data_IF_850825576513
#
_entry.id   IF_850825576513
#
_cell.length_a   1.000
_cell.length_b   1.000
_cell.length_c   1.000
_cell.angle_alpha   90.00
_cell.angle_beta   90.00
_cell.angle_gamma   90.00
#
_symmetry.space_group_name_H-M   'P 1'
#
loop_
_entity.id
_entity.type
_entity.pdbx_description
1 polymer ?
#
# COMPACT_ATOMS: atom_id res chain seq x y z
N UNK A 1 2.76 12.40 -5.18
CA UNK A 1 3.69 13.24 -4.70
C UNK A 1 4.88 12.54 -4.60
N UNK A 2 5.54 13.45 -5.66
CA UNK A 2 6.96 12.92 -5.67
C UNK A 2 7.50 14.00 -4.87
N UNK A 3 8.59 13.23 -4.19
CA UNK A 3 9.58 13.95 -2.95
C UNK A 3 10.74 13.47 -3.63
N UNK A 4 11.38 14.61 -4.00
CA UNK A 4 12.86 14.79 -4.48
C UNK A 4 13.73 15.71 -3.33
N UNK A 5 14.27 14.88 -2.21
CA UNK A 5 15.27 15.82 -1.28
C UNK A 5 16.07 15.00 -0.97
N UNK A 6 17.43 15.21 -1.27
CA UNK A 6 18.55 14.33 -1.03
C UNK A 6 18.54 13.36 0.10
N UNK A 7 17.95 13.47 0.95
CA UNK A 7 18.05 12.80 2.56
C UNK A 7 17.24 12.04 2.61
N UNK A 8 15.85 11.81 1.75
CA UNK A 8 14.72 10.91 1.44
C UNK A 8 15.27 9.93 0.46
N UNK A 9 16.00 8.53 1.10
CA UNK A 9 15.62 7.85 -0.35
C UNK A 9 14.82 6.37 -0.05
N UNK A 10 14.20 6.75 1.34
CA UNK A 10 12.73 6.04 1.48
C UNK A 10 11.60 6.85 0.86
N UNK A 11 10.43 6.46 0.27
CA UNK A 11 9.31 6.40 0.08
C UNK A 11 9.51 8.09 -0.88
N UNK A 12 10.17 7.63 -1.89
CA UNK A 12 10.60 8.49 -2.79
C UNK A 12 9.84 9.56 -3.93
N UNK A 13 8.12 8.27 -4.20
CA UNK A 13 7.35 8.63 -4.86
C UNK A 13 6.22 7.91 -3.75
N UNK A 14 4.88 8.90 -4.09
CA UNK A 14 3.97 8.04 -3.49
C UNK A 14 2.34 8.56 -4.73
N UNK A 15 1.50 7.64 -5.22
CA UNK A 15 0.77 7.65 -5.92
C UNK A 15 -0.61 7.17 -5.89
N UNK A 16 -1.54 7.56 -5.47
CA UNK A 16 -2.64 7.18 -5.07
C UNK A 16 -3.92 7.03 -6.36
N UNK A 17 -4.24 6.73 -6.84
CA UNK A 17 -5.75 6.78 -7.81
C UNK A 17 -6.74 5.89 -7.07
N UNK A 18 -8.40 6.80 -7.25
CA UNK A 18 -9.69 6.41 -6.78
C UNK A 18 -10.04 6.24 -8.12
N UNK A 19 -11.04 5.39 -7.96
CA UNK A 19 -12.06 4.91 -8.47
C UNK A 19 -13.78 5.32 -7.60
N UNK A 20 -14.27 5.71 -7.48
CA UNK A 20 -15.81 6.03 -7.19
C UNK A 20 -16.85 6.89 -7.88
N UNK A 21 -18.42 6.27 -7.17
CA UNK A 21 -19.31 7.64 -7.72
C UNK A 21 -19.05 8.60 -7.33
N UNK A 22 -20.10 9.62 -7.36
CA UNK A 22 -20.10 10.95 -7.17
C UNK A 22 -21.18 11.35 -7.72
N UNK A 23 -21.89 12.41 -7.07
CA UNK A 23 -23.08 13.60 -7.59
C UNK A 23 -23.25 14.27 -7.09
N UNK A 24 -24.27 15.43 -7.37
CA UNK A 24 -24.62 16.66 -6.90
C UNK A 24 -25.40 16.27 -5.49
N UNK A 25 -25.55 16.86 -4.47
CA UNK A 25 -26.29 16.56 -2.87
C UNK A 25 -26.41 18.18 -2.54
N UNK A 26 -27.72 18.30 -1.76
CA UNK A 26 -28.25 19.39 -1.26
C UNK A 26 -27.33 20.03 -0.16
N UNK A 27 -26.46 19.38 0.70
CA UNK A 27 -25.84 19.29 1.49
C UNK A 27 -24.15 18.22 1.34
N UNK A 28 -23.35 18.88 1.95
CA UNK A 28 -21.59 18.31 1.61
C UNK A 28 -21.48 16.79 2.25
N UNK A 29 -21.28 15.70 1.40
CA UNK A 29 -21.73 14.45 1.97
C UNK A 29 -20.13 14.00 1.36
N UNK A 30 -19.23 13.04 2.45
CA UNK A 30 -17.95 12.75 2.27
C UNK A 30 -18.29 11.89 0.65
N UNK A 31 -16.75 12.12 0.24
CA UNK A 31 -17.02 10.94 -0.84
C UNK A 31 -16.06 9.62 -0.49
N UNK A 32 -16.44 8.51 -0.59
CA UNK A 32 -16.40 6.94 -0.50
C UNK A 32 -14.83 6.65 -0.34
N UNK A 33 -14.24 7.75 -0.48
CA UNK A 33 -12.65 7.26 -0.36
C UNK A 33 -11.84 6.15 0.56
N UNK A 34 -11.09 5.64 -0.29
CA UNK A 34 -10.21 4.09 0.00
C UNK A 34 -8.64 4.97 0.71
N UNK A 35 -8.03 4.61 1.78
CA UNK A 35 -7.23 4.30 1.72
C UNK A 35 -6.33 3.37 2.64
N UNK A 36 -4.61 3.09 1.68
CA UNK A 36 -4.24 2.33 1.83
C UNK A 36 -3.27 2.19 2.93
N UNK A 37 -3.02 1.38 3.93
CA UNK A 37 -2.42 1.35 5.20
C UNK A 37 -1.35 0.06 4.91
N UNK A 38 0.29 0.44 4.92
CA UNK A 38 1.15 -0.67 4.82
C UNK A 38 1.77 -1.11 6.32
N UNK A 39 2.13 -1.75 7.26
CA UNK A 39 2.85 -1.56 8.52
C UNK A 39 4.14 -2.80 8.43
N UNK A 40 5.30 -2.75 7.50
CA UNK A 40 5.95 -3.75 7.67
C UNK A 40 6.78 -3.84 8.65
N UNK A 41 6.85 -5.08 9.14
CA UNK A 41 7.24 -5.45 10.35
C UNK A 41 8.94 -5.21 10.30
N UNK A 42 9.48 -5.47 12.02
CA UNK A 42 11.01 -5.87 11.86
C UNK A 42 11.79 -5.13 10.78
N UNK A 43 11.15 -4.00 10.86
CA UNK A 43 12.27 -2.83 10.04
C UNK A 43 13.42 -2.60 11.53
N UNK A 44 14.71 -2.08 10.77
CA UNK A 44 15.36 -1.58 12.18
C UNK A 44 14.75 0.32 11.91
N UNK A 45 15.55 1.20 12.89
CA UNK A 45 15.24 2.65 13.08
C UNK A 45 15.14 3.09 11.66
N UNK A 46 16.31 2.47 10.34
CA UNK A 46 16.10 2.95 9.14
C UNK A 46 15.47 2.61 8.33
N UNK A 47 13.98 2.04 8.86
CA UNK A 47 13.14 1.52 8.10
C UNK A 47 13.70 0.56 6.62
N UNK A 48 15.16 -0.17 7.49
CA UNK A 48 15.88 -1.54 6.47
C UNK A 48 15.18 -2.78 7.09
N UNK A 49 15.18 -3.72 6.13
CA UNK A 49 14.44 -4.96 6.34
C UNK A 49 15.68 -6.03 6.06
N UNK A 50 16.31 -6.96 7.26
CA UNK A 50 17.81 -7.64 6.98
C UNK A 50 17.32 -8.19 5.65
N UNK A 51 18.64 -8.59 4.79
CA UNK A 51 19.16 -8.79 3.65
C UNK A 51 18.35 -10.74 3.45
N UNK A 52 17.62 -10.85 2.24
CA UNK A 52 17.19 -12.18 2.40
C UNK A 52 16.57 -13.32 3.34
N UNK A 53 15.96 -12.34 3.93
CA UNK A 53 14.56 -12.58 5.11
C UNK A 53 13.28 -12.49 4.32
N UNK A 54 12.10 -12.68 5.07
CA UNK A 54 10.99 -12.30 4.57
C UNK A 54 10.03 -11.20 6.05
N UNK A 55 10.08 -10.09 5.23
CA UNK A 55 9.20 -8.90 5.74
C UNK A 55 7.76 -9.27 5.54
N UNK A 56 7.18 -9.41 6.90
CA UNK A 56 5.58 -9.74 7.41
C UNK A 56 4.92 -8.20 7.14
N UNK A 57 3.96 -7.95 6.23
CA UNK A 57 3.61 -6.72 5.94
C UNK A 57 2.09 -7.05 5.82
N UNK A 58 1.20 -6.64 6.99
CA UNK A 58 0.28 -6.61 7.73
C UNK A 58 -0.48 -4.85 6.40
N UNK A 59 -1.63 -5.09 5.96
CA UNK A 59 -2.36 -3.97 4.65
C UNK A 59 -3.29 -4.12 5.55
N UNK A 60 -3.61 -2.47 5.73
CA UNK A 60 -5.34 -2.12 6.04
C UNK A 60 -5.78 -1.31 5.09
N UNK A 61 -7.02 -1.47 4.31
CA UNK A 61 -8.10 -0.23 3.76
C UNK A 61 -8.86 0.17 4.91
N UNK A 62 -8.83 1.93 4.69
CA UNK A 62 -9.28 2.35 5.78
C UNK A 62 -10.22 3.32 4.45
N UNK A 63 -11.48 3.45 5.39
CA UNK A 63 -12.67 4.60 4.85
C UNK A 63 -12.51 6.10 5.42
N UNK A 64 -12.69 7.34 4.76
CA UNK A 64 -12.88 8.42 5.36
C UNK A 64 -13.88 8.54 6.40
N UNK A 65 -14.14 9.09 7.46
CA UNK A 65 -14.96 8.92 8.06
C UNK A 65 -16.38 9.93 8.13
N UNK A 66 -17.58 9.28 8.01
CA UNK A 66 -19.02 9.87 7.41
C UNK A 66 -19.17 9.17 6.52
N UNK A 67 -18.24 8.56 5.64
CA UNK A 67 -18.78 8.24 4.25
C UNK A 67 -19.67 6.49 4.34
N UNK A 68 -20.40 6.30 3.82
CA UNK A 68 -21.30 4.95 3.08
C UNK A 68 -20.40 4.01 3.54
N UNK A 69 -20.87 3.09 4.82
CA UNK A 69 -20.19 1.87 5.31
C UNK A 69 -20.15 0.70 3.76
N UNK A 70 -18.78 0.09 3.40
CA UNK A 70 -19.01 -0.79 2.26
C UNK A 70 -18.00 -1.62 2.69
N UNK A 71 -17.96 -2.84 2.42
CA UNK A 71 -17.31 -3.77 2.99
C UNK A 71 -15.98 -4.17 1.83
N UNK A 72 -14.29 -3.95 2.02
CA UNK A 72 -13.46 -4.37 1.22
C UNK A 72 -13.39 -5.81 0.58
N UNK A 73 -13.85 -6.13 -0.93
CA UNK A 73 -13.62 -7.48 -0.80
C UNK A 73 -12.67 -7.90 -1.43
N UNK A 74 -11.86 -7.26 -2.01
CA UNK A 74 -10.29 -7.65 -2.35
C UNK A 74 -9.37 -7.21 -2.32
N UNK A 75 -7.63 -7.46 -1.98
CA UNK A 75 -6.62 -6.30 -1.95
C UNK A 75 -6.05 -7.33 -2.85
N UNK A 76 -5.56 -6.61 -4.10
CA UNK A 76 -3.98 -7.60 -4.66
C UNK A 76 -2.44 -6.44 -4.10
N UNK A 77 -1.72 -7.53 -4.08
CA UNK A 77 -0.56 -6.34 -3.51
C UNK A 77 0.43 -7.28 -4.11
N UNK A 78 0.97 -6.33 -4.95
CA UNK A 78 2.59 -6.61 -5.89
C UNK A 78 3.67 -5.73 -5.25
N UNK A 79 4.44 -6.06 -5.38
CA UNK A 79 6.08 -5.91 -5.08
C UNK A 79 6.64 -5.73 -5.96
N UNK A 80 7.75 -4.98 -6.03
CA UNK A 80 8.89 -4.45 -7.14
C UNK A 80 10.41 -3.99 -6.21
N UNK A 81 11.39 -4.56 -7.10
CA UNK A 81 12.76 -4.54 -6.31
C UNK A 81 13.64 -3.50 -7.37
N UNK A 82 13.02 -3.00 -8.65
CA UNK A 82 13.00 -2.04 -9.20
C UNK A 82 12.96 -0.37 -9.43
N UNK A 83 12.04 -0.13 -8.43
CA UNK A 83 11.54 1.02 -8.08
C UNK A 83 10.22 0.98 -8.82
N UNK A 84 9.61 -0.11 -9.03
CA UNK A 84 8.46 0.21 -9.71
C UNK A 84 8.18 -0.37 -10.93
N UNK A 85 9.76 -0.58 -11.97
CA UNK A 85 9.61 -0.96 -13.33
C UNK A 85 8.69 -1.96 -13.62
N UNK A 86 9.05 -3.34 -12.95
CA UNK A 86 7.98 -4.67 -12.94
C UNK A 86 7.65 -5.03 -11.63
N UNK A 87 6.71 -5.89 -11.82
CA UNK A 87 6.13 -5.92 -10.53
C UNK A 87 5.72 -7.29 -10.48
N UNK A 88 6.05 -7.85 -8.97
CA UNK A 88 5.57 -9.53 -8.97
C UNK A 88 4.58 -9.33 -7.92
N UNK A 89 3.35 -10.31 -8.06
CA UNK A 89 2.19 -10.51 -7.38
C UNK A 89 2.95 -11.07 -5.95
N UNK A 90 2.18 -10.82 -4.33
CA UNK A 90 2.57 -10.70 -3.21
C UNK A 90 1.10 -11.45 -2.79
N UNK A 91 0.89 -12.98 -2.55
CA UNK A 91 -0.17 -13.16 -1.71
C UNK A 91 -0.64 -12.51 -0.23
N UNK A 92 -1.59 -12.06 -0.46
CA UNK A 92 -2.12 -11.49 1.12
C UNK A 92 -3.06 -11.92 1.61
N UNK A 93 -3.61 -12.60 2.81
CA UNK A 93 -4.12 -13.34 3.31
C UNK A 93 -5.13 -12.74 4.15
N UNK A 94 -6.26 -12.96 4.55
CA UNK A 94 -7.09 -12.00 5.40
C UNK A 94 -7.01 -12.23 7.00
N UNK A 95 -6.34 -11.23 7.60
CA UNK A 95 -5.97 -11.39 9.38
C UNK A 95 -6.79 -10.05 9.95
N UNK A 96 -7.42 -10.38 10.94
CA UNK A 96 -8.19 -9.55 11.81
C UNK A 96 -8.82 -8.65 10.75
N UNK A 97 -8.97 -7.49 10.89
CA UNK A 97 -9.63 -6.24 10.28
C UNK A 97 -9.07 -5.79 8.96
N UNK A 98 -8.23 -6.59 8.82
CA UNK A 98 -7.06 -6.73 7.12
C UNK A 98 -6.44 -7.66 6.69
N UNK A 99 -5.57 -7.86 5.58
CA UNK A 99 -4.78 -8.64 4.92
C UNK A 99 -3.14 -8.75 6.09
N UNK A 100 -2.29 -9.72 5.66
CA UNK A 100 -1.31 -9.80 5.69
C UNK A 100 -0.33 -10.63 4.53
N UNK A 101 0.25 -10.25 4.55
CA UNK A 101 1.71 -10.68 3.30
C UNK A 101 2.85 -10.99 3.85
N UNK A 102 3.60 -11.72 3.09
CA UNK A 102 5.31 -12.21 3.68
C UNK A 102 5.72 -11.51 2.42
N UNK A 103 6.87 -10.70 2.30
CA UNK A 103 7.67 -10.17 1.22
C UNK A 103 9.02 -10.36 1.37
N UNK A 104 9.40 -11.77 0.63
CA UNK A 104 10.78 -12.37 0.64
C UNK A 104 11.49 -10.81 0.16
N UNK A 105 13.05 -10.46 0.95
CA UNK A 105 13.83 -9.60 0.81
C UNK A 105 14.83 -9.92 -0.48
N UNK A 106 15.20 -9.43 -1.06
CA UNK A 106 16.49 -9.57 -1.65
C UNK A 106 17.29 -9.69 -0.82
N UNK A 107 18.81 -11.07 -1.24
CA UNK A 107 20.14 -11.22 -0.71
C UNK A 107 21.07 -9.70 -0.91
N UNK A 108 20.55 -8.99 -2.20
CA UNK A 108 21.90 -8.04 -1.69
C UNK A 108 21.00 -6.79 -1.23
N UNK A 109 21.74 -5.15 -0.66
CA UNK A 109 21.16 -4.35 -0.70
C UNK A 109 20.36 -3.84 -1.59
N UNK A 110 19.14 -3.16 -1.46
CA UNK A 110 18.40 -2.34 -2.49
C UNK A 110 17.22 -2.11 -1.66
N UNK A 111 16.34 -1.99 -2.02
CA UNK A 111 14.71 -1.31 -1.88
C UNK A 111 13.35 -2.15 -2.03
N UNK A 112 12.32 -1.99 -1.53
CA UNK A 112 10.89 -2.89 -1.60
C UNK A 112 9.99 -1.47 -2.10
N UNK A 113 9.67 -1.64 -3.27
CA UNK A 113 8.47 -1.10 -3.54
C UNK A 113 7.51 -1.79 -2.96
N UNK A 114 6.36 -1.06 -2.87
CA UNK A 114 4.82 -1.82 -2.61
C UNK A 114 3.66 -1.11 -3.78
N UNK A 115 2.58 -2.09 -4.16
CA UNK A 115 1.42 -1.49 -5.07
C UNK A 115 0.30 -2.58 -4.49
N UNK A 116 -0.43 -1.61 -4.17
CA UNK A 116 -2.27 -2.13 -3.76
C UNK A 116 -3.12 -1.62 -4.61
N UNK A 117 -3.83 -2.45 -4.91
CA UNK A 117 -5.37 -2.24 -5.63
C UNK A 117 -6.58 -2.60 -4.83
N UNK A 118 -7.63 -2.44 -4.24
CA UNK A 118 -8.32 -3.20 -3.19
C UNK A 118 -9.78 -2.35 -3.74
N UNK A 119 -10.58 -3.22 -3.75
CA UNK A 119 -11.99 -2.84 -4.38
C UNK A 119 -13.11 -3.23 -2.94
N UNK A 120 -14.01 -2.35 -2.76
CA UNK A 120 -15.13 -2.80 -2.13
C UNK A 120 -16.76 -2.71 -2.90
N UNK A 121 -17.53 -3.63 -1.87
CA UNK A 121 -18.60 -3.89 -2.34
C UNK A 121 -19.81 -2.66 -3.03
N UNK A 122 -19.33 -1.64 -2.60
CA UNK A 122 -19.74 -0.62 -3.35
C UNK A 122 -19.24 -0.03 -4.77
N UNK A 123 -17.71 -1.14 -5.28
CA UNK A 123 -16.96 -1.10 -6.75
C UNK A 123 -16.42 0.22 -6.54
N UNK A 124 -15.93 0.74 -5.38
CA UNK A 124 -15.06 1.54 -4.69
C UNK A 124 -13.71 1.34 -4.93
N UNK A 125 -13.02 1.80 -6.12
CA UNK A 125 -11.18 1.06 -6.28
C UNK A 125 -10.44 2.08 -5.65
N UNK A 126 -9.04 1.73 -4.69
CA UNK A 126 -7.87 1.98 -4.52
C UNK A 126 -7.07 1.65 -5.07
N UNK A 127 -6.16 1.92 -6.16
CA UNK A 127 -4.52 1.95 -6.12
C UNK A 127 -3.61 2.87 -6.01
N UNK A 128 -2.84 2.60 -4.27
CA UNK A 128 -1.81 2.62 -4.28
C UNK A 128 0.19 2.43 -4.43
N UNK A 129 0.32 3.06 -5.05
CA UNK A 129 1.68 2.50 -5.22
C UNK A 129 2.77 3.55 -4.27
N UNK A 130 3.85 2.94 -3.45
CA UNK A 130 4.84 3.25 -2.62
C UNK A 130 6.35 3.09 -3.19
N UNK A 131 6.82 3.45 -3.76
CA UNK A 131 8.57 3.53 -4.10
C UNK A 131 9.29 3.68 -2.96
N UNK A 132 10.12 2.31 -3.21
CA UNK A 132 11.31 2.34 -2.00
C UNK A 132 10.30 2.40 -0.55
N UNK A 133 9.37 1.69 -0.77
CA UNK A 133 8.96 1.35 0.55
C UNK A 133 9.26 1.61 2.14
N UNK A 134 10.83 0.68 1.79
CA UNK A 134 11.79 -0.24 2.93
C UNK A 134 12.83 -0.66 2.15
N UNK A 135 14.01 -0.18 2.88
CA UNK A 135 15.57 -0.71 2.46
C UNK A 135 15.42 -1.89 2.89
N UNK A 136 16.80 -2.51 2.56
CA UNK A 136 17.12 -3.74 2.32
C UNK A 136 18.37 -3.86 2.29
N UNK A 137 19.57 -4.19 3.41
CA UNK A 137 20.50 -4.35 3.95
C UNK A 137 21.10 -4.81 5.16
#
# INVERSE_FOLDING_TARGET
MRRQVPHSVLSSSVETAWTFTSGRTPEAKPLPLLAVRYAPADLDAFSRARAGTVTRVPVRVERNLGAPQAQVTSLRLEMSFDDGTSWLPVPAVPAGSGWTAAVPNPRTAGFVSLKATATDTSGTTVKQTVIRAYAVG
#
